data_IF_003751561053
#
_entry.id   IF_003751561053
#
_cell.length_a   1.000
_cell.length_b   1.000
_cell.length_c   1.000
_cell.angle_alpha   90.00
_cell.angle_beta   90.00
_cell.angle_gamma   90.00
#
_symmetry.space_group_name_H-M   'P 1'
#
loop_
_entity.id
_entity.type
_entity.pdbx_description
1 polymer ?
#
# COMPACT_ATOMS: atom_id res chain seq x y z
N UNK A 1 -50.51 29.35 12.49
CA UNK A 1 -48.82 29.83 12.91
C UNK A 1 -48.17 28.20 12.68
N UNK A 2 -47.37 27.91 11.38
CA UNK A 2 -46.60 27.42 11.47
C UNK A 2 -45.02 27.33 12.40
N UNK A 3 -44.72 26.52 13.36
CA UNK A 3 -43.16 26.31 13.25
C UNK A 3 -42.65 25.16 13.24
N UNK A 4 -41.60 24.09 13.46
CA UNK A 4 -41.57 22.94 13.57
C UNK A 4 -40.80 22.65 14.78
N UNK A 5 -40.82 21.76 15.44
CA UNK A 5 -39.78 21.02 16.66
C UNK A 5 -38.41 20.58 15.70
N UNK A 6 -37.61 21.42 15.55
CA UNK A 6 -36.25 21.10 14.75
C UNK A 6 -35.16 20.32 15.71
N UNK A 7 -35.38 19.04 15.79
CA UNK A 7 -34.14 18.35 16.48
C UNK A 7 -33.03 18.77 16.10
N UNK A 8 -31.66 19.45 16.11
CA UNK A 8 -30.47 19.32 16.32
C UNK A 8 -29.80 18.20 15.67
N UNK A 9 -29.79 17.60 14.37
CA UNK A 9 -29.33 16.80 13.84
C UNK A 9 -27.37 16.40 14.38
N UNK A 10 -27.26 15.68 15.03
CA UNK A 10 -26.02 15.39 15.64
C UNK A 10 -25.42 15.41 14.49
N UNK A 11 -24.32 16.38 14.36
CA UNK A 11 -23.50 16.27 13.32
C UNK A 11 -21.86 15.79 13.41
N UNK A 12 -22.42 14.37 13.24
CA UNK A 12 -20.96 13.66 13.61
C UNK A 12 -20.11 13.99 12.70
N UNK A 13 -18.79 14.32 13.38
CA UNK A 13 -17.24 14.66 12.81
C UNK A 13 -16.94 13.56 11.97
N UNK A 14 -17.67 12.33 11.85
CA UNK A 14 -16.71 11.60 11.49
C UNK A 14 -16.68 10.94 10.09
N UNK A 15 -17.23 11.72 9.37
CA UNK A 15 -17.11 11.78 7.56
C UNK A 15 -15.69 12.69 7.04
N UNK A 16 -15.19 13.27 7.68
CA UNK A 16 -14.23 13.76 7.12
C UNK A 16 -12.73 12.64 7.68
N UNK A 17 -12.89 11.47 8.34
CA UNK A 17 -11.45 10.79 8.57
C UNK A 17 -11.96 9.50 7.99
N UNK A 18 -12.78 9.41 7.19
CA UNK A 18 -13.17 7.97 6.25
C UNK A 18 -12.65 8.17 4.94
N UNK A 19 -11.83 9.42 4.52
CA UNK A 19 -11.36 9.23 3.13
C UNK A 19 -10.04 9.19 2.98
N UNK A 20 -9.06 9.06 3.99
CA UNK A 20 -7.97 8.84 4.21
C UNK A 20 -7.49 7.69 3.98
N UNK A 21 -6.36 7.18 2.84
CA UNK A 21 -6.26 6.19 3.29
C UNK A 21 -4.28 5.71 3.24
N UNK A 22 -4.05 4.50 4.17
CA UNK A 22 -2.99 4.29 4.50
C UNK A 22 -2.26 3.36 3.15
N UNK A 23 -1.45 4.39 2.74
CA UNK A 23 0.20 3.34 2.74
C UNK A 23 1.15 3.22 2.92
N UNK A 24 1.69 1.97 2.56
CA UNK A 24 3.16 1.35 3.50
C UNK A 24 3.90 1.29 2.20
N UNK A 25 5.13 2.09 1.86
CA UNK A 25 5.83 2.43 0.78
C UNK A 25 6.80 1.32 1.42
N UNK A 26 7.73 0.31 0.67
CA UNK A 26 8.59 -0.88 1.65
C UNK A 26 10.25 -0.80 0.94
N UNK A 27 11.16 -0.44 1.21
CA UNK A 27 12.11 -0.24 0.61
C UNK A 27 13.31 -0.22 1.46
N UNK A 28 14.99 -0.12 1.03
CA UNK A 28 15.79 0.56 1.24
C UNK A 28 15.63 1.63 1.85
N UNK A 29 16.63 2.77 2.56
CA UNK A 29 16.66 3.76 2.38
C UNK A 29 17.32 4.53 1.30
N UNK A 30 17.99 3.98 0.19
CA UNK A 30 18.58 4.48 -0.70
C UNK A 30 17.42 4.18 -1.97
N UNK A 31 16.50 3.36 -1.48
CA UNK A 31 15.59 2.85 -3.06
C UNK A 31 15.15 3.66 -2.49
N UNK A 32 14.29 4.11 -1.34
CA UNK A 32 13.28 4.93 -1.16
C UNK A 32 13.45 6.37 -1.28
N UNK A 33 14.66 6.78 -1.32
CA UNK A 33 15.20 8.17 -1.70
C UNK A 33 15.89 8.44 -3.01
N UNK A 34 15.95 7.32 -3.91
CA UNK A 34 15.93 7.32 -5.48
C UNK A 34 15.04 7.23 -5.94
N UNK A 35 13.69 7.10 -5.43
CA UNK A 35 12.08 6.46 -6.04
C UNK A 35 11.54 7.67 -5.50
N UNK A 36 12.08 8.79 -4.78
CA UNK A 36 11.37 9.96 -4.07
C UNK A 36 10.01 10.89 -5.17
N UNK A 37 11.10 10.88 -6.34
CA UNK A 37 10.44 11.58 -7.27
C UNK A 37 8.96 10.55 -8.10
N UNK A 38 9.16 9.44 -8.09
CA UNK A 38 8.11 8.68 -8.48
C UNK A 38 7.06 8.05 -7.43
N UNK A 39 7.63 8.17 -6.48
CA UNK A 39 6.44 8.23 -5.19
C UNK A 39 5.61 9.82 -5.13
N UNK A 40 6.49 11.01 -5.54
CA UNK A 40 5.56 12.14 -5.22
C UNK A 40 4.27 12.03 -5.46
N UNK A 41 3.66 11.67 -6.61
CA UNK A 41 2.15 11.73 -6.52
C UNK A 41 1.26 11.44 -5.31
N UNK A 42 2.00 9.84 -4.50
CA UNK A 42 1.32 9.75 -3.10
C UNK A 42 1.45 10.98 -2.22
N UNK A 43 2.53 11.57 -2.06
CA UNK A 43 2.59 12.61 -1.08
C UNK A 43 2.28 14.28 -1.46
N UNK A 44 1.47 14.13 -2.95
CA UNK A 44 0.82 15.52 -3.51
C UNK A 44 -1.30 15.07 -2.82
N UNK A 45 -0.83 13.80 -3.04
CA UNK A 45 -3.05 13.77 -2.73
C UNK A 45 -2.51 13.38 -1.37
N UNK A 46 -3.86 14.92 -0.71
CA UNK A 46 -4.04 15.25 0.65
C UNK A 46 -4.96 14.02 1.41
N UNK A 47 -5.56 12.54 0.46
CA UNK A 47 -6.42 11.47 0.97
C UNK A 47 -4.80 10.35 1.25
N UNK A 48 -3.67 10.59 0.65
CA UNK A 48 -2.91 9.56 1.03
C UNK A 48 -1.65 9.64 2.58
N UNK A 49 -2.18 8.92 3.63
CA UNK A 49 -1.22 8.96 4.59
C UNK A 49 -0.28 7.97 4.16
N UNK A 50 1.05 8.40 3.98
CA UNK A 50 1.85 7.55 3.79
C UNK A 50 3.30 6.77 5.26
N UNK A 51 3.59 5.90 5.19
CA UNK A 51 4.42 5.31 5.63
C UNK A 51 5.86 4.43 4.92
N UNK A 52 6.67 4.75 5.64
CA UNK A 52 8.04 4.22 5.09
C UNK A 52 8.25 3.24 5.89
N UNK A 53 8.65 1.47 5.52
CA UNK A 53 9.35 0.50 6.11
C UNK A 53 10.31 0.60 5.55
N UNK A 54 11.57 1.27 5.72
CA UNK A 54 13.12 0.81 5.44
C UNK A 54 13.34 -0.88 6.21
N UNK A 55 13.61 -1.66 4.99
CA UNK A 55 14.28 -2.72 5.41
C UNK A 55 15.98 -2.89 5.93
N UNK A 56 16.39 -1.95 5.76
CA UNK A 56 17.76 -1.63 6.22
C UNK A 56 17.90 -0.61 7.77
N UNK A 57 16.70 -0.03 8.23
CA UNK A 57 16.87 0.13 9.45
C UNK A 57 16.76 -1.43 10.75
N UNK A 58 17.29 -1.22 11.63
CA UNK A 58 17.14 -1.70 12.98
C UNK A 58 16.31 -3.47 12.90
N UNK A 59 16.83 -4.38 12.63
CA UNK A 59 16.71 -5.79 11.91
C UNK A 59 15.11 -5.76 11.13
N UNK A 60 14.69 -4.87 10.54
CA UNK A 60 13.63 -4.32 9.33
C UNK A 60 12.16 -5.06 10.15
N UNK A 61 11.95 -4.35 11.42
CA UNK A 61 10.98 -4.43 11.93
C UNK A 61 9.80 -3.82 11.03
N UNK A 62 8.40 -3.83 10.63
CA UNK A 62 7.72 -3.03 9.96
C UNK A 62 7.11 -2.08 11.04
N UNK A 63 6.90 -1.33 10.70
CA UNK A 63 6.28 -0.31 11.53
C UNK A 63 4.98 -0.46 11.73
N UNK A 64 4.30 -0.50 13.30
CA UNK A 64 2.81 -1.30 13.40
C UNK A 64 1.80 -0.92 12.72
N UNK A 65 1.65 0.05 12.03
CA UNK A 65 0.63 1.00 10.76
C UNK A 65 1.32 -0.22 9.88
N UNK A 66 1.65 -0.65 9.30
CA UNK A 66 2.07 -1.48 8.19
C UNK A 66 1.01 -2.72 7.77
N UNK A 67 0.65 -3.05 9.16
CA UNK A 67 -0.76 -3.85 9.48
C UNK A 67 -1.57 -3.49 9.28
N UNK A 68 -1.84 -2.35 9.61
CA UNK A 68 -3.22 -1.63 8.86
C UNK A 68 -3.31 -0.98 7.58
N UNK A 69 -2.51 -1.10 6.89
CA UNK A 69 -2.07 -0.40 5.62
C UNK A 69 -2.87 -0.79 4.13
N UNK A 70 -3.97 0.13 4.10
CA UNK A 70 -5.03 -0.22 2.69
C UNK A 70 -3.92 -0.74 1.57
N UNK A 71 -3.18 -0.25 1.10
CA UNK A 71 -2.35 -0.15 -0.07
C UNK A 71 -0.50 -0.52 0.44
N UNK A 72 -0.49 -1.13 -0.40
CA UNK A 72 1.29 -1.71 -0.04
C UNK A 72 2.15 -1.35 -1.44
N UNK A 73 3.27 -0.81 -1.34
CA UNK A 73 3.92 -0.54 -2.22
C UNK A 73 5.76 -1.46 -2.32
N UNK A 74 5.84 -2.19 -3.30
CA UNK A 74 7.04 -2.87 -2.22
C UNK A 74 8.28 -2.59 -3.74
N UNK A 75 9.64 -1.34 -3.01
CA UNK A 75 9.77 -0.79 -4.51
C UNK A 75 11.58 -1.73 -4.35
N UNK A 76 12.08 -2.00 -5.51
CA UNK A 76 13.46 -2.58 -5.64
C UNK A 76 14.24 -3.07 -4.26
N UNK A 77 13.70 -4.36 -3.80
CA UNK A 77 14.20 -4.61 -2.97
C UNK A 77 15.90 -5.56 -2.60
N UNK A 78 17.01 -4.71 -3.14
CA UNK A 78 18.67 -5.13 -3.24
C UNK A 78 18.57 -6.08 -1.97
N UNK A 79 18.14 -5.82 -0.99
CA UNK A 79 18.35 -6.44 0.24
C UNK A 79 17.89 -7.88 0.25
N UNK A 80 17.22 -8.62 -0.98
CA UNK A 80 16.25 -9.55 -1.34
C UNK A 80 16.65 -10.28 -2.15
N UNK A 81 18.21 -10.53 -2.38
CA UNK A 81 18.48 -11.72 -3.08
C UNK A 81 18.77 -13.00 -2.46
N UNK A 82 17.98 -13.03 -1.65
CA UNK A 82 17.72 -14.33 -0.63
C UNK A 82 16.02 -14.60 -0.70
N UNK A 83 15.40 -15.58 -0.91
CA UNK A 83 13.87 -16.02 -0.57
C UNK A 83 13.88 -16.37 0.93
N UNK A 84 14.47 -15.56 1.70
CA UNK A 84 14.54 -15.78 3.34
C UNK A 84 15.06 -14.63 4.31
N UNK A 85 14.86 -13.76 3.59
CA UNK A 85 15.81 -12.31 4.09
C UNK A 85 14.97 -11.75 5.20
N UNK A 86 13.57 -11.58 5.27
CA UNK A 86 12.73 -10.79 6.23
C UNK A 86 11.55 -11.59 6.38
N UNK A 87 11.22 -12.38 7.19
CA UNK A 87 9.88 -13.62 7.26
C UNK A 87 8.96 -12.23 7.64
N UNK A 88 8.78 -11.04 8.09
CA UNK A 88 8.18 -10.24 8.60
C UNK A 88 7.36 -9.74 6.77
N UNK A 89 8.18 -9.36 5.52
CA UNK A 89 7.68 -8.58 4.79
C UNK A 89 6.57 -10.14 3.79
N UNK A 90 7.19 -11.28 3.85
CA UNK A 90 6.40 -11.91 3.54
C UNK A 90 5.12 -12.52 4.38
N UNK A 91 5.24 -12.62 5.79
CA UNK A 91 3.85 -11.93 6.57
C UNK A 91 3.22 -11.59 6.02
N UNK A 92 3.54 -10.08 5.80
CA UNK A 92 2.73 -8.73 5.37
C UNK A 92 2.17 -9.12 4.16
N UNK A 93 3.10 -9.13 2.87
CA UNK A 93 2.32 -9.31 1.82
C UNK A 93 1.45 -10.64 1.84
N UNK A 94 1.53 -11.59 2.86
CA UNK A 94 0.54 -12.86 2.45
C UNK A 94 -0.76 -12.64 3.10
N UNK A 95 -0.50 -11.80 4.00
CA UNK A 95 -1.79 -11.35 5.20
C UNK A 95 -2.59 -10.16 3.91
N UNK A 96 -2.01 -9.23 3.49
CA UNK A 96 -2.53 -8.40 2.71
C UNK A 96 -3.05 -8.90 1.83
N UNK A 97 -2.40 -10.13 1.02
CA UNK A 97 -3.22 -10.32 -0.20
C UNK A 97 -4.68 -10.82 0.01
N UNK A 98 -4.36 -11.70 1.41
CA UNK A 98 -5.21 -12.53 1.71
C UNK A 98 -6.70 -11.65 2.10
N UNK A 99 -6.33 -10.57 2.60
CA UNK A 99 -7.22 -9.57 3.19
C UNK A 99 -7.93 -8.93 2.10
N UNK A 100 -7.45 -8.77 0.28
CA UNK A 100 -7.97 -8.31 -0.34
C UNK A 100 -7.38 -6.66 -0.52
N UNK A 101 -5.87 -6.59 -0.10
CA UNK A 101 -5.24 -5.47 0.11
C UNK A 101 -4.62 -5.01 -1.60
N UNK A 102 -4.73 -4.05 -1.74
CA UNK A 102 -3.71 -3.63 -3.04
C UNK A 102 -2.59 -3.48 -2.81
N UNK A 103 -1.35 -4.43 -3.71
CA UNK A 103 -0.35 -4.82 -3.53
C UNK A 103 0.48 -4.23 -5.21
N UNK A 104 1.56 -3.30 -4.87
CA UNK A 104 2.08 -3.03 -5.71
C UNK A 104 3.78 -3.75 -6.03
N UNK A 105 4.55 -4.52 -6.63
CA UNK A 105 5.81 -4.82 -6.80
C UNK A 105 6.22 -4.51 -7.46
N UNK A 106 7.32 -4.14 -7.18
CA UNK A 106 8.49 -3.48 -8.57
C UNK A 106 9.97 -3.43 -8.45
N UNK A 107 10.83 -3.75 -9.84
CA UNK A 107 12.13 -4.16 -9.87
C UNK A 107 11.88 -5.82 -9.05
N UNK A 108 12.91 -5.99 -8.33
CA UNK A 108 13.50 -7.24 -7.83
C UNK A 108 12.19 -7.75 -7.17
N UNK A 109 11.30 -6.46 -6.39
CA UNK A 109 10.53 -7.10 -5.63
C UNK A 109 9.17 -8.03 -6.44
N UNK A 110 9.05 -8.17 -7.74
CA UNK A 110 8.53 -9.34 -8.62
C UNK A 110 8.74 -10.45 -7.76
N UNK A 111 9.74 -11.05 -7.40
CA UNK A 111 10.66 -12.21 -7.00
C UNK A 111 9.64 -12.39 -5.34
N UNK A 112 8.67 -11.79 -4.75
CA UNK A 112 8.08 -11.94 -3.80
C UNK A 112 7.01 -12.80 -4.69
N UNK A 113 6.19 -12.79 -5.78
CA UNK A 113 5.37 -13.22 -6.30
C UNK A 113 5.06 -14.90 -6.00
N UNK A 114 6.42 -15.20 -5.42
CA UNK A 114 6.45 -17.04 -5.34
C UNK A 114 5.71 -16.86 -3.80
N UNK A 115 6.04 -15.73 -2.67
CA UNK A 115 5.50 -15.61 -1.21
C UNK A 115 3.91 -15.49 -1.36
N UNK A 116 3.36 -15.09 -2.22
CA UNK A 116 1.82 -14.64 -2.44
C UNK A 116 1.20 -15.94 -2.84
N UNK A 117 1.84 -17.23 -3.42
CA UNK A 117 1.46 -18.11 -3.73
C UNK A 117 0.73 -18.08 -5.62
N UNK A 118 1.49 -17.30 -6.06
CA UNK A 118 1.26 -17.32 -7.31
C UNK A 118 2.51 -18.02 -8.33
N UNK A 119 2.36 -18.43 -9.17
CA UNK A 119 3.14 -19.52 -10.13
C UNK A 119 3.75 -18.60 -10.69
N UNK A 120 5.15 -19.07 -11.52
CA UNK A 120 5.96 -18.31 -12.36
C UNK A 120 5.41 -17.47 -13.50
N UNK A 121 4.32 -17.97 -13.96
CA UNK A 121 3.76 -17.89 -15.41
C UNK A 121 2.24 -16.86 -15.10
N UNK A 122 1.86 -16.66 -13.77
CA UNK A 122 0.88 -15.63 -13.84
C UNK A 122 0.38 -14.36 -14.42
N UNK A 123 -1.30 -14.54 -14.92
CA UNK A 123 -1.42 -13.44 -15.54
C UNK A 123 -1.18 -11.93 -14.97
N UNK A 124 -0.90 -10.73 -15.73
CA UNK A 124 -0.82 -9.25 -15.23
C UNK A 124 -2.03 -9.04 -14.48
N UNK A 125 -2.65 -9.86 -14.36
CA UNK A 125 -4.06 -9.06 -14.55
C UNK A 125 -4.64 -9.70 -13.06
N UNK A 126 -4.38 -9.62 -11.79
CA UNK A 126 -5.33 -10.05 -10.58
C UNK A 126 -5.38 -8.61 -10.01
N UNK A 127 -7.28 -8.91 -10.03
CA UNK A 127 -7.57 -7.37 -9.50
C UNK A 127 -7.09 -6.92 -7.67
N UNK A 128 -6.37 -5.80 -7.76
CA UNK A 128 -5.29 -5.07 -6.99
C UNK A 128 -3.65 -5.74 -6.42
N UNK A 129 -3.60 -6.39 -7.74
CA UNK A 129 -2.06 -6.50 -8.03
C UNK A 129 -1.41 -5.91 -8.84
N UNK A 130 -0.48 -4.94 -8.62
CA UNK A 130 0.42 -3.91 -9.26
C UNK A 130 2.09 -4.51 -9.96
N UNK A 131 2.40 -5.23 -11.07
CA UNK A 131 3.37 -5.20 -11.11
C UNK A 131 4.32 -4.34 -12.11
N UNK A 132 5.60 -4.08 -11.47
CA UNK A 132 6.19 -2.72 -12.03
C UNK A 132 7.63 -3.35 -12.91
N UNK A 133 7.99 -2.95 -13.38
CA UNK A 133 9.84 -3.32 -14.21
C UNK A 133 10.35 -2.85 -12.78
N UNK A 134 10.66 -1.31 -12.94
CA UNK A 134 11.47 -0.35 -11.41
C UNK A 134 11.15 0.43 -10.68
N UNK A 135 9.67 0.86 -10.95
CA UNK A 135 8.77 2.02 -9.94
C UNK A 135 7.85 1.72 -10.43
N UNK A 136 6.53 2.33 -10.06
CA UNK A 136 4.58 2.79 -10.52
C UNK A 136 5.60 3.96 -11.01
N UNK A 137 4.99 4.14 -12.45
CA UNK A 137 4.95 5.29 -12.92
C UNK A 137 3.37 6.00 -12.56
N UNK A 138 3.60 7.63 -12.84
CA UNK A 138 2.67 8.04 -12.15
C UNK A 138 0.98 7.56 -13.12
N UNK A 139 1.14 6.92 -14.16
CA UNK A 139 -0.36 6.68 -14.47
C UNK A 139 -0.43 5.28 -13.66
N UNK A 140 0.29 4.09 -13.62
CA UNK A 140 0.16 2.93 -12.30
C UNK A 140 -0.26 3.51 -11.20
N UNK A 141 0.35 4.28 -10.21
CA UNK A 141 -0.04 4.53 -9.15
C UNK A 141 -1.19 5.45 -8.60
N UNK A 142 -1.65 6.03 -10.03
CA UNK A 142 -2.64 6.85 -10.54
C UNK A 142 -4.07 5.37 -10.19
N UNK A 143 -3.90 4.21 -10.86
CA UNK A 143 -4.62 2.88 -11.04
C UNK A 143 -4.71 2.44 -9.79
N UNK A 144 -3.69 2.82 -8.93
CA UNK A 144 -3.15 1.65 -7.61
C UNK A 144 -4.06 2.53 -6.55
N UNK A 145 -3.86 4.13 -7.02
CA UNK A 145 -5.11 5.06 -5.90
C UNK A 145 -6.45 4.73 -6.15
N UNK A 146 -6.68 4.53 -7.30
CA UNK A 146 -8.43 4.53 -7.68
C UNK A 146 -8.52 2.63 -7.40
N UNK A 147 -8.13 1.93 -7.00
CA UNK A 147 -8.22 0.22 -7.21
C UNK A 147 -8.26 0.42 -4.83
N UNK A 148 -6.94 0.94 -4.47
CA UNK A 148 -7.52 1.65 -3.02
C UNK A 148 -8.71 1.67 -2.48
N UNK A 149 -9.76 2.97 -3.34
CA UNK A 149 -11.05 3.64 -3.21
C UNK A 149 -11.79 2.82 -3.46
N UNK A 150 -12.10 1.50 -4.57
CA UNK A 150 -12.72 0.47 -5.16
C UNK A 150 -12.61 -0.49 -3.69
N UNK A 151 -11.70 -0.76 -2.84
CA UNK A 151 -11.60 -1.76 -1.88
C UNK A 151 -13.44 -2.16 -1.35
N UNK A 152 -13.63 -3.26 -1.23
CA UNK A 152 -14.65 -3.19 -0.47
C UNK A 152 -14.91 -3.69 1.17
N UNK A 153 -13.88 -3.76 1.88
CA UNK A 153 -13.43 -4.01 2.96
C UNK A 153 -12.16 -2.86 3.94
N UNK A 154 -12.94 -1.19 3.30
CA UNK A 154 -12.87 -0.16 3.81
C UNK A 154 -13.64 0.18 5.37
N UNK A 155 -13.37 -0.98 6.20
CA UNK A 155 -13.94 -1.76 7.39
C UNK A 155 -12.87 -1.20 8.77
N UNK A 156 -12.82 0.48 8.72
CA UNK A 156 -12.46 1.01 10.28
C UNK A 156 -13.36 0.25 11.02
#
# INVERSE_FOLDING_TARGET
>A
MHSPDASPECACPLTAERDRVLVCVIGTADVLRRRAADLAPLAADGRVQRVDWRLDDDFGEPPVAADWADGLIVLNSDAWAAPTGCAHLQALLKMAWRCGRTVALCGQALDCLWALGFATDVPAEAEGLFLCAESPCAATLAEFLDALQAQPHRGR
#
